data_IF_876478574315
#
_entry.id   IF_876478574315
#
_cell.length_a   1.000
_cell.length_b   1.000
_cell.length_c   1.000
_cell.angle_alpha   90.00
_cell.angle_beta   90.00
_cell.angle_gamma   90.00
#
_symmetry.space_group_name_H-M   'P 1'
#
loop_
_entity.id
_entity.type
_entity.pdbx_description
1 polymer ?
#
# COMPACT_ATOMS: atom_id res chain seq x y z
N UNK A 1 -6.55 20.31 15.11
CA UNK A 1 -6.80 20.90 13.99
C UNK A 1 -6.04 20.78 13.30
N UNK A 2 -5.22 21.21 12.69
CA UNK A 2 -3.84 22.03 12.05
C UNK A 2 -3.29 20.25 11.59
N UNK A 3 -3.17 19.35 12.70
CA UNK A 3 -2.30 18.14 12.51
C UNK A 3 -3.53 17.56 11.59
N UNK A 4 -4.63 16.97 12.00
CA UNK A 4 -5.30 16.60 11.00
C UNK A 4 -5.26 16.75 9.78
N UNK A 5 -5.43 18.05 9.42
CA UNK A 5 -5.70 18.23 8.17
C UNK A 5 -4.22 18.15 7.48
N UNK A 6 -3.32 18.50 8.12
CA UNK A 6 -1.74 17.96 7.44
C UNK A 6 -1.75 16.66 7.27
N UNK A 7 -1.74 15.94 8.32
CA UNK A 7 -1.76 14.07 7.87
C UNK A 7 -2.76 13.91 6.71
N UNK A 8 -4.10 14.41 6.56
CA UNK A 8 -5.16 13.80 5.54
C UNK A 8 -4.55 14.01 4.47
N UNK A 9 -4.00 15.61 4.43
CA UNK A 9 -3.63 15.90 2.93
C UNK A 9 -2.36 14.94 2.69
N UNK A 10 -1.45 14.79 3.54
CA UNK A 10 -0.11 13.42 3.37
C UNK A 10 -0.61 11.94 3.06
N UNK A 11 -1.58 12.07 4.21
CA UNK A 11 -2.32 10.71 3.73
C UNK A 11 -2.77 10.18 2.59
N UNK A 12 -3.38 11.50 1.41
CA UNK A 12 -4.04 11.52 0.58
C UNK A 12 -2.89 11.54 -1.07
N UNK A 13 -1.87 12.01 -0.53
CA UNK A 13 -0.94 12.27 -1.41
C UNK A 13 -0.20 11.18 -1.90
N UNK A 14 0.37 10.38 -0.29
CA UNK A 14 0.82 9.15 -0.23
C UNK A 14 0.20 7.43 -0.95
N UNK A 15 -1.28 7.90 -0.66
CA UNK A 15 -2.06 6.92 -1.44
C UNK A 15 -1.75 7.13 -2.84
N UNK A 16 -1.85 8.41 -3.33
CA UNK A 16 -1.68 8.40 -4.95
C UNK A 16 -0.57 8.34 -5.31
N UNK A 17 0.60 8.28 -4.55
CA UNK A 17 1.88 8.07 -5.31
C UNK A 17 2.04 6.59 -5.16
N UNK A 18 1.39 5.79 -4.15
CA UNK A 18 1.18 4.45 -4.08
C UNK A 18 0.47 3.71 -4.86
N UNK A 19 -0.58 4.18 -5.33
CA UNK A 19 -1.22 4.00 -6.33
C UNK A 19 -0.54 3.73 -7.76
N UNK A 20 -0.10 5.06 -8.27
CA UNK A 20 0.88 5.21 -9.46
C UNK A 20 1.77 4.31 -9.42
N UNK A 21 2.45 3.89 -8.52
CA UNK A 21 3.55 2.75 -8.36
C UNK A 21 3.68 1.53 -8.46
N UNK A 22 2.55 1.43 -8.09
CA UNK A 22 2.15 -0.25 -8.27
C UNK A 22 1.41 -0.69 -9.71
N UNK A 23 0.63 0.83 -9.87
CA UNK A 23 -0.02 0.43 -11.59
C UNK A 23 1.31 0.15 -11.98
N UNK A 24 2.30 1.16 -12.02
CA UNK A 24 3.32 0.86 -12.78
C UNK A 24 4.24 -0.84 -12.54
N UNK A 25 4.36 -0.97 -11.68
CA UNK A 25 4.92 -2.54 -11.43
C UNK A 25 4.61 -3.48 -11.66
N UNK A 26 2.90 -3.47 -11.36
CA UNK A 26 1.79 -4.07 -11.47
C UNK A 26 0.72 -4.09 -12.73
N UNK A 27 0.98 -3.51 -13.50
CA UNK A 27 -0.36 -3.47 -14.20
C UNK A 27 -0.86 -4.08 -15.24
N UNK A 28 0.44 -5.90 -15.39
CA UNK A 28 0.02 -6.87 -15.94
C UNK A 28 -1.34 -7.52 -15.73
N UNK A 29 -0.91 -7.20 -14.20
CA UNK A 29 -1.91 -8.60 -13.23
C UNK A 29 -3.25 -8.01 -12.93
N UNK A 30 -3.15 -6.39 -13.39
CA UNK A 30 -4.34 -6.02 -12.76
C UNK A 30 -4.24 -4.30 -12.37
N UNK A 31 -5.88 -3.47 -12.16
CA UNK A 31 -5.32 -2.20 -12.14
C UNK A 31 -5.54 -1.81 -10.68
N UNK A 32 -5.01 -0.82 -9.89
CA UNK A 32 -5.37 -0.30 -8.28
C UNK A 32 -6.02 0.71 -8.76
N UNK A 33 -7.35 0.58 -8.50
CA UNK A 33 -8.43 1.63 -8.56
C UNK A 33 -8.38 2.70 -7.35
N UNK A 34 -8.59 2.35 -5.87
CA UNK A 34 -7.67 3.01 -4.64
C UNK A 34 -6.97 2.98 -3.94
N UNK A 35 -6.03 3.82 -3.12
CA UNK A 35 -5.46 3.55 -2.14
C UNK A 35 -5.26 4.17 -1.18
N UNK A 36 -5.58 4.00 -0.18
CA UNK A 36 -5.92 4.92 0.82
C UNK A 36 -4.76 4.05 2.08
N UNK A 37 -4.55 5.20 2.38
CA UNK A 37 -2.97 5.20 4.09
C UNK A 37 -3.80 5.80 4.81
N UNK A 38 -3.55 5.46 5.96
CA UNK A 38 -3.47 5.93 7.61
C UNK A 38 -2.08 5.72 8.33
N UNK A 39 -1.68 6.65 7.96
CA UNK A 39 -0.16 6.61 8.84
C UNK A 39 -0.19 6.64 10.14
N UNK A 40 -1.51 7.07 10.80
CA UNK A 40 -1.76 7.14 12.28
C UNK A 40 -1.84 5.46 12.75
N UNK A 41 -2.65 4.59 12.27
CA UNK A 41 -2.59 3.38 12.46
C UNK A 41 -1.89 2.68 11.86
N UNK A 42 -0.54 2.54 10.55
CA UNK A 42 0.36 2.34 9.72
C UNK A 42 -0.53 1.44 9.31
N UNK A 43 -1.76 1.62 8.42
CA UNK A 43 -2.42 0.83 7.72
C UNK A 43 -2.88 0.96 6.27
N UNK A 44 -3.20 0.24 5.36
CA UNK A 44 -3.04 0.88 3.58
C UNK A 44 -4.75 -0.24 3.39
N UNK A 45 -4.76 0.40 2.58
CA UNK A 45 -6.20 -0.18 1.97
C UNK A 45 -5.98 -0.38 0.42
N UNK A 46 -6.18 -1.25 -0.57
CA UNK A 46 -6.36 -1.04 -2.06
C UNK A 46 -7.28 -1.77 -2.58
N UNK A 47 -7.90 -0.97 -3.50
CA UNK A 47 -8.79 -1.57 -4.15
C UNK A 47 -8.35 -1.82 -5.17
N UNK A 48 -8.40 -2.79 -5.73
CA UNK A 48 -7.88 -3.56 -7.62
C UNK A 48 -9.28 -4.30 -8.55
N UNK A 49 -9.18 -4.00 -9.30
CA UNK A 49 -9.43 -4.81 -10.46
C UNK A 49 -8.90 -5.47 -11.48
N UNK A 50 -8.84 -6.93 -11.08
CA UNK A 50 -7.82 -7.85 -11.13
C UNK A 50 -7.88 -8.33 -12.55
N UNK A 51 -7.42 -9.17 -13.68
CA UNK A 51 -7.17 -9.28 -14.59
C UNK A 51 -8.04 -10.57 -14.63
N UNK A 52 -9.62 -10.89 -15.10
CA UNK A 52 -9.82 -12.24 -14.99
C UNK A 52 -11.16 -12.07 -14.09
N UNK A 53 -11.01 -10.75 -13.17
CA UNK A 53 -12.23 -10.73 -12.29
C UNK A 53 -12.99 -9.53 -12.60
N UNK A 54 -14.33 -9.80 -12.47
CA UNK A 54 -15.29 -8.91 -12.81
C UNK A 54 -15.94 -7.70 -11.53
N UNK A 55 -15.41 -8.35 -10.37
CA UNK A 55 -15.43 -7.47 -8.97
C UNK A 55 -13.77 -6.79 -8.97
N UNK A 56 -14.35 -5.63 -8.23
CA UNK A 56 -13.09 -5.23 -7.06
C UNK A 56 -12.84 -6.05 -6.06
N UNK A 57 -11.75 -6.34 -5.84
CA UNK A 57 -10.90 -7.46 -5.08
C UNK A 57 -10.39 -6.31 -4.05
N UNK A 58 -10.18 -6.23 -2.80
CA UNK A 58 -10.23 -5.20 -1.76
C UNK A 58 -8.96 -6.15 -0.97
N UNK A 59 -8.12 -4.93 -0.50
CA UNK A 59 -7.00 -5.95 -0.08
C UNK A 59 -6.08 -4.82 0.81
N UNK A 60 -6.27 -4.98 2.69
CA UNK A 60 -5.95 -4.11 3.46
C UNK A 60 -4.49 -4.88 4.20
N UNK A 61 -3.44 -3.81 4.60
CA UNK A 61 -1.99 -4.65 5.07
C UNK A 61 -2.83 -3.55 6.38
N UNK A 62 -2.84 -4.32 7.10
CA UNK A 62 -3.39 -4.21 8.44
C UNK A 62 -2.45 -3.93 9.50
N UNK A 63 -1.02 -4.00 9.40
CA UNK A 63 -0.10 -3.11 9.63
C UNK A 63 1.20 -3.24 8.74
N UNK A 64 2.49 -1.76 8.88
CA UNK A 64 3.26 -1.50 7.84
C UNK A 64 4.44 -1.27 9.07
N UNK A 65 5.78 -1.40 8.63
CA UNK A 65 6.53 -0.57 9.65
C UNK A 65 7.29 0.51 8.22
N UNK A 66 7.84 1.30 8.67
CA UNK A 66 8.88 2.51 7.88
C UNK A 66 10.32 2.37 8.48
N UNK A 67 11.14 1.45 7.67
CA UNK A 67 12.88 1.75 8.17
C UNK A 67 13.16 2.73 7.37
N UNK A 68 14.17 3.74 8.20
CA UNK A 68 15.14 4.43 7.45
C UNK A 68 16.53 4.24 7.69
N UNK A 69 17.18 4.20 6.48
CA UNK A 69 18.70 3.31 6.19
C UNK A 69 19.60 4.60 5.15
N UNK A 70 19.88 6.20 6.05
CA UNK A 70 20.43 7.25 4.97
C UNK A 70 19.16 7.71 4.74
N UNK A 71 19.35 7.86 3.40
CA UNK A 71 18.63 8.85 2.36
C UNK A 71 17.29 7.48 2.09
N UNK A 72 17.66 6.45 2.16
CA UNK A 72 16.44 5.80 1.66
C UNK A 72 15.40 5.29 2.79
N UNK A 73 14.15 4.92 2.04
CA UNK A 73 12.99 4.51 2.84
C UNK A 73 13.07 3.17 2.57
N UNK A 74 12.59 1.93 3.44
CA UNK A 74 12.12 0.79 3.15
C UNK A 74 10.64 0.92 4.14
N UNK A 75 9.77 -0.07 3.31
CA UNK A 75 8.26 -0.60 3.99
C UNK A 75 8.53 -2.32 4.16
N UNK A 76 8.22 -2.78 5.53
CA UNK A 76 7.86 -3.79 5.71
C UNK A 76 6.21 -4.02 5.99
N UNK A 77 6.07 -4.79 5.05
CA UNK A 77 4.14 -5.27 4.91
C UNK A 77 4.02 -6.82 6.07
N UNK A 78 3.19 -6.01 7.24
CA UNK A 78 3.96 -7.19 8.37
C UNK A 78 2.68 -8.43 8.50
N UNK A 79 1.03 -7.57 7.32
CA UNK A 79 -0.05 -8.97 8.14
C UNK A 79 -0.95 -8.56 6.48
N UNK A 80 -1.77 -9.38 5.53
CA UNK A 80 -2.66 -8.61 4.80
C UNK A 80 -3.80 -9.76 5.29
N UNK A 81 -4.65 -8.75 4.69
CA UNK A 81 -6.21 -9.11 4.48
C UNK A 81 -7.17 -8.82 3.31
N UNK A 82 -7.88 -9.96 2.69
CA UNK A 82 -8.18 -9.49 1.43
C UNK A 82 -10.22 -9.88 1.53
N UNK A 83 -10.50 -9.67 0.21
CA UNK A 83 -11.74 -10.03 0.46
C UNK A 83 -12.02 -11.11 -0.42
N UNK A 84 -11.31 -11.86 -0.53
CA UNK A 84 -10.86 -13.47 -1.29
C UNK A 84 -9.71 -13.73 -0.25
N UNK A 85 -9.95 -15.53 -0.08
CA UNK A 85 -9.59 -15.84 1.36
C UNK A 85 -8.19 -16.74 0.56
N UNK A 86 -8.24 -16.67 -0.82
CA UNK A 86 -6.90 -17.33 -1.75
C UNK A 86 -5.52 -16.09 -1.39
N UNK A 87 -6.82 -14.90 -2.01
CA UNK A 87 -5.86 -13.75 -2.14
C UNK A 87 -4.99 -13.69 -0.52
N UNK A 88 -5.74 -13.20 0.22
CA UNK A 88 -5.17 -13.02 1.77
C UNK A 88 -3.96 -14.29 2.19
N UNK A 89 -4.08 -15.29 1.52
CA UNK A 89 -3.16 -16.74 2.25
C UNK A 89 -1.85 -16.29 1.36
N UNK A 90 -1.97 -16.09 0.34
CA UNK A 90 -1.06 -15.83 -1.22
C UNK A 90 -0.35 -14.33 -0.89
N UNK A 91 -0.79 -13.30 -0.52
CA UNK A 91 -0.26 -12.20 0.13
C UNK A 91 0.66 -12.38 1.26
N UNK A 92 0.22 -13.07 2.14
CA UNK A 92 0.79 -13.65 3.15
C UNK A 92 2.00 -14.21 3.18
N UNK A 93 1.88 -14.87 1.82
CA UNK A 93 3.21 -16.35 1.75
C UNK A 93 4.46 -15.18 1.02
N UNK A 94 3.56 -14.63 0.14
CA UNK A 94 4.93 -13.89 -0.46
C UNK A 94 5.50 -12.47 -0.32
N UNK A 95 4.67 -11.80 0.57
CA UNK A 95 4.81 -10.15 0.94
C UNK A 95 5.00 -10.24 2.26
N UNK A 96 4.58 -10.99 3.14
CA UNK A 96 4.65 -10.54 3.98
C UNK A 96 5.88 -10.86 5.38
N UNK A 97 6.66 -9.57 5.90
CA UNK A 97 7.65 -9.53 6.58
C UNK A 97 8.95 -9.30 5.86
N UNK A 98 8.70 -9.24 4.39
CA UNK A 98 9.76 -8.53 3.95
C UNK A 98 9.61 -7.29 3.52
N UNK A 99 10.83 -6.85 3.21
CA UNK A 99 11.41 -5.51 2.98
C UNK A 99 11.32 -4.87 1.52
N UNK A 100 10.62 -4.08 1.35
CA UNK A 100 11.21 -3.31 0.01
C UNK A 100 11.42 -1.84 -0.25
N UNK A 101 11.53 -1.49 -0.90
CA UNK A 101 12.50 0.06 -1.02
C UNK A 101 11.71 0.59 -1.60
N UNK A 102 11.59 1.82 -0.89
CA UNK A 102 10.19 2.93 -1.55
C UNK A 102 10.84 4.02 -2.48
N UNK A 103 10.10 4.32 -3.50
CA UNK A 103 10.82 5.26 -4.70
C UNK A 103 11.09 6.34 -3.77
N UNK A 104 11.90 7.96 -4.05
CA UNK A 104 11.82 8.78 -3.61
C UNK A 104 10.60 9.70 -3.43
N UNK A 105 9.93 9.48 -4.16
CA UNK A 105 8.56 10.14 -4.13
C UNK A 105 7.73 9.71 -3.15
N UNK A 106 7.61 8.88 -2.78
CA UNK A 106 7.05 8.09 -1.78
C UNK A 106 8.18 8.34 -0.74
N UNK A 107 9.36 8.21 -0.04
CA UNK A 107 9.84 8.56 0.75
C UNK A 107 9.84 9.79 1.35
N UNK A 108 9.70 11.00 0.42
CA UNK A 108 9.61 12.54 0.77
C UNK A 108 8.54 12.63 1.10
N UNK A 109 7.59 12.02 0.96
CA UNK A 109 5.87 12.10 1.83
C UNK A 109 5.75 11.30 2.98
N UNK A 110 7.14 10.46 3.41
CA UNK A 110 6.96 10.01 5.17
C UNK A 110 7.66 11.05 6.08
#
# INVERSE_FOLDING_TARGET
MLRLLARGMKDGALGLALKAYVNDKLGAYGEITECTVDTESSRLTVKALLKGERELVSATIERYEIQREGEDAYIVLKKFTSSRAWLTLLLNKLFADKRYKLPGAVSKLL
#
